data_IF_850922724841
#
_entry.id   IF_850922724841
#
_cell.length_a   1.000
_cell.length_b   1.000
_cell.length_c   1.000
_cell.angle_alpha   90.00
_cell.angle_beta   90.00
_cell.angle_gamma   90.00
#
_symmetry.space_group_name_H-M   'P 1'
#
loop_
_entity.id
_entity.type
_entity.pdbx_description
1 polymer ?
2 polymer ?
3 non-polymer ?
4 non-polymer ?
5 non-polymer ?
6 non-polymer ?
7 water ?
#
loop_
_entity_poly.entity_id
_entity_poly.type
_entity_poly.pdbx_seq_one_letter_code
_entity_poly.pdbx_strand_id
2 'polyribonucleotide' 'GGGCUUCAACGCCC' ?
#
# COMPACT_ATOMS: atom_id res chain seq x y z
N UNK A 29 11.63 22.51 -4.24
CA UNK A 29 10.22 22.41 -3.85
C UNK A 29 10.09 22.51 -2.33
N UNK A 30 9.62 23.66 -1.82
CA UNK A 30 9.51 23.82 -0.38
C UNK A 30 8.69 22.69 0.28
N UNK A 31 9.09 22.30 1.48
CA UNK A 31 8.30 21.34 2.24
C UNK A 31 7.00 21.99 2.69
N UNK A 32 5.88 21.38 2.31
CA UNK A 32 4.55 21.91 2.68
C UNK A 32 4.24 21.73 4.17
N UNK A 33 3.72 22.78 4.79
CA UNK A 33 3.22 22.68 6.16
C UNK A 33 1.95 23.52 6.31
N UNK A 34 1.24 23.33 7.41
CA UNK A 34 0.01 24.07 7.67
C UNK A 34 0.19 25.58 7.70
N UNK A 35 1.42 26.06 7.88
CA UNK A 35 1.66 27.50 7.81
C UNK A 35 1.27 28.07 6.45
N UNK A 36 1.51 27.30 5.39
CA UNK A 36 1.20 27.74 4.03
C UNK A 36 -0.26 27.34 3.76
N UNK A 37 -1.13 28.33 3.59
CA UNK A 37 -2.55 28.04 3.41
C UNK A 37 -3.03 28.47 2.03
N UNK A 38 -2.07 28.63 1.11
CA UNK A 38 -2.33 29.10 -0.25
C UNK A 38 -1.96 28.06 -1.32
N UNK A 39 -0.78 27.47 -1.21
CA UNK A 39 -0.30 26.57 -2.26
C UNK A 39 -1.29 25.44 -2.55
N UNK A 40 -1.65 25.24 -3.81
CA UNK A 40 -2.55 24.16 -4.17
C UNK A 40 -1.89 22.78 -3.95
N UNK A 41 -2.52 21.94 -3.15
CA UNK A 41 -1.96 20.63 -2.85
C UNK A 41 -3.06 19.63 -2.61
N UNK A 42 -2.66 18.37 -2.45
CA UNK A 42 -3.58 17.36 -1.96
C UNK A 42 -3.27 17.14 -0.49
N UNK A 43 -4.32 16.98 0.32
CA UNK A 43 -4.15 16.63 1.72
C UNK A 43 -4.90 15.35 2.00
N UNK A 44 -4.29 14.44 2.75
CA UNK A 44 -5.02 13.27 3.25
C UNK A 44 -5.06 13.27 4.77
N UNK A 45 -6.26 13.10 5.33
CA UNK A 45 -6.42 12.95 6.80
C UNK A 45 -6.81 11.50 7.08
N UNK A 46 -5.95 10.80 7.81
CA UNK A 46 -6.23 9.45 8.25
C UNK A 46 -7.06 9.60 9.50
N UNK A 47 -8.37 9.50 9.35
CA UNK A 47 -9.29 9.78 10.45
C UNK A 47 -9.64 8.51 11.21
N UNK A 48 -10.07 8.69 12.46
CA UNK A 48 -10.41 7.58 13.33
C UNK A 48 -9.24 6.62 13.46
N UNK A 49 -8.02 7.14 13.32
CA UNK A 49 -6.83 6.32 13.45
C UNK A 49 -6.82 5.70 14.85
N UNK A 50 -6.48 4.42 14.91
CA UNK A 50 -6.48 3.71 16.19
C UNK A 50 -5.11 3.76 16.84
N UNK A 51 -4.80 4.89 17.48
CA UNK A 51 -3.48 5.10 18.08
C UNK A 51 -3.64 5.48 19.54
N UNK A 52 -3.53 4.51 20.43
CA UNK A 52 -3.76 4.75 21.83
C UNK A 52 -2.75 3.92 22.62
N UNK A 53 -2.17 4.51 23.65
CA UNK A 53 -1.14 3.81 24.40
C UNK A 53 -1.71 3.32 25.72
N UNK A 54 -1.02 2.33 26.29
CA UNK A 54 -1.43 1.79 27.58
C UNK A 54 -0.23 1.20 28.29
N UNK A 55 -0.27 1.28 29.62
CA UNK A 55 0.86 0.90 30.46
C UNK A 55 0.91 -0.59 30.72
N UNK A 56 2.06 -1.06 31.19
CA UNK A 56 2.25 -2.43 31.63
C UNK A 56 3.02 -2.46 32.95
N UNK A 65 6.40 1.14 31.27
CA UNK A 65 6.41 0.48 29.97
C UNK A 65 5.07 0.65 29.24
N UNK A 66 5.13 1.31 28.08
CA UNK A 66 3.93 1.58 27.30
C UNK A 66 3.94 0.86 25.96
N UNK A 67 2.78 0.35 25.57
CA UNK A 67 2.60 -0.20 24.24
C UNK A 67 1.53 0.56 23.49
N UNK A 68 1.58 0.50 22.17
CA UNK A 68 0.51 0.98 21.32
C UNK A 68 -0.52 -0.14 21.20
N UNK A 69 -1.72 0.08 21.74
CA UNK A 69 -2.72 -0.98 21.77
C UNK A 69 -3.01 -1.53 20.37
N UNK A 70 -2.90 -2.84 20.20
CA UNK A 70 -3.30 -3.48 18.94
C UNK A 70 -4.01 -4.82 19.14
N UNK A 71 -5.04 -5.04 18.31
CA UNK A 71 -5.89 -6.22 18.40
C UNK A 71 -5.13 -7.53 18.49
N UNK A 72 -4.03 -7.64 17.74
CA UNK A 72 -3.22 -8.86 17.73
C UNK A 72 -2.57 -9.20 19.07
N UNK A 73 -1.90 -8.20 19.66
CA UNK A 73 -1.03 -8.40 20.82
C UNK A 73 -1.72 -8.23 22.17
N UNK A 74 -2.84 -7.53 22.20
CA UNK A 74 -3.42 -7.13 23.48
C UNK A 74 -4.90 -7.49 23.60
N UNK A 75 -5.27 -8.63 23.05
CA UNK A 75 -6.66 -9.08 23.14
C UNK A 75 -7.12 -9.13 24.59
N UNK A 76 -6.33 -9.78 25.44
CA UNK A 76 -6.66 -9.91 26.85
C UNK A 76 -6.81 -8.56 27.54
N UNK A 77 -5.83 -7.68 27.33
CA UNK A 77 -5.86 -6.36 27.95
C UNK A 77 -7.05 -5.53 27.50
N UNK A 78 -7.32 -5.54 26.19
CA UNK A 78 -8.45 -4.80 25.63
C UNK A 78 -9.75 -5.32 26.23
N UNK A 79 -9.75 -6.59 26.62
CA UNK A 79 -10.90 -7.18 27.30
C UNK A 79 -11.15 -6.46 28.61
N UNK A 80 -10.15 -6.46 29.49
CA UNK A 80 -10.27 -5.82 30.79
C UNK A 80 -10.74 -4.37 30.66
N UNK A 81 -10.28 -3.70 29.61
CA UNK A 81 -10.65 -2.30 29.38
C UNK A 81 -12.08 -2.14 28.91
N UNK A 82 -12.74 -3.25 28.63
CA UNK A 82 -14.09 -3.21 28.09
C UNK A 82 -14.09 -2.48 26.77
N UNK A 83 -13.17 -2.86 25.88
CA UNK A 83 -13.06 -2.26 24.56
C UNK A 83 -13.40 -3.28 23.49
N UNK A 84 -13.82 -2.79 22.33
CA UNK A 84 -14.01 -3.64 21.17
C UNK A 84 -12.64 -3.98 20.58
N UNK A 85 -12.19 -5.20 20.82
CA UNK A 85 -10.87 -5.64 20.37
C UNK A 85 -10.66 -5.35 18.89
N UNK A 86 -11.72 -5.53 18.11
CA UNK A 86 -11.67 -5.29 16.66
C UNK A 86 -11.28 -3.86 16.33
N UNK A 87 -11.39 -2.96 17.31
CA UNK A 87 -11.19 -1.53 17.07
C UNK A 87 -9.72 -1.12 17.10
N UNK A 88 -8.89 -1.90 17.79
CA UNK A 88 -7.48 -1.58 17.95
C UNK A 88 -6.71 -1.96 16.70
N UNK A 89 -6.67 -1.06 15.70
CA UNK A 89 -5.97 -1.36 14.45
C UNK A 89 -4.98 -0.28 13.98
N UNK A 90 -3.90 -0.05 14.76
CA UNK A 90 -2.89 0.96 14.39
C UNK A 90 -2.15 0.58 13.12
N UNK A 91 -2.18 -0.70 12.77
CA UNK A 91 -1.49 -1.20 11.59
C UNK A 91 -2.09 -0.59 10.32
N UNK A 92 -3.39 -0.29 10.35
CA UNK A 92 -4.00 0.34 9.20
C UNK A 92 -3.43 1.74 8.97
N UNK A 93 -3.24 2.48 10.05
CA UNK A 93 -2.62 3.80 9.95
C UNK A 93 -1.17 3.69 9.42
N UNK A 94 -0.45 2.68 9.90
CA UNK A 94 0.92 2.44 9.44
C UNK A 94 0.96 2.17 7.93
N UNK A 95 0.07 1.30 7.45
CA UNK A 95 0.03 0.92 6.04
C UNK A 95 -0.30 2.14 5.15
N UNK A 96 -1.21 2.98 5.63
CA UNK A 96 -1.59 4.17 4.86
C UNK A 96 -0.46 5.20 4.78
N UNK A 97 0.29 5.37 5.87
CA UNK A 97 1.41 6.30 5.85
C UNK A 97 2.47 5.90 4.84
N UNK A 98 2.76 4.60 4.79
CA UNK A 98 3.72 4.10 3.83
C UNK A 98 3.24 4.41 2.41
N UNK A 99 1.97 4.09 2.15
CA UNK A 99 1.38 4.29 0.83
C UNK A 99 1.44 5.76 0.41
N UNK A 100 1.06 6.66 1.33
CA UNK A 100 1.04 8.10 1.04
C UNK A 100 2.44 8.70 0.90
N UNK A 101 3.29 8.44 1.88
CA UNK A 101 4.60 9.08 1.87
C UNK A 101 5.55 8.56 0.78
N UNK A 102 5.30 7.34 0.29
CA UNK A 102 6.12 6.76 -0.77
C UNK A 102 5.62 7.19 -2.16
N UNK A 103 4.48 7.87 -2.21
CA UNK A 103 3.88 8.21 -3.51
C UNK A 103 4.61 9.33 -4.27
N UNK A 104 4.58 9.30 -5.62
CA UNK A 104 5.15 10.41 -6.40
C UNK A 104 4.58 11.77 -5.98
N UNK A 105 3.30 11.82 -5.62
CA UNK A 105 2.74 13.12 -5.24
C UNK A 105 3.44 13.67 -4.01
N UNK A 106 3.82 12.79 -3.09
CA UNK A 106 4.57 13.27 -1.95
C UNK A 106 6.00 13.67 -2.36
N UNK A 107 6.63 12.85 -3.20
CA UNK A 107 7.99 13.15 -3.61
C UNK A 107 8.07 14.44 -4.41
N UNK A 108 6.97 14.78 -5.09
CA UNK A 108 6.90 16.01 -5.89
C UNK A 108 6.58 17.22 -5.02
N UNK A 109 6.34 16.97 -3.73
CA UNK A 109 6.05 18.02 -2.77
C UNK A 109 4.65 18.61 -2.82
N UNK A 110 3.68 17.83 -3.31
CA UNK A 110 2.32 18.32 -3.42
C UNK A 110 1.35 17.54 -2.52
N UNK A 111 1.89 16.91 -1.49
CA UNK A 111 1.09 16.14 -0.53
C UNK A 111 1.34 16.55 0.92
N UNK A 112 0.26 16.66 1.68
CA UNK A 112 0.35 16.65 3.15
C UNK A 112 -0.52 15.57 3.76
N UNK A 113 -0.05 15.03 4.87
CA UNK A 113 -0.80 14.02 5.60
C UNK A 113 -1.02 14.51 7.03
N UNK A 114 -2.22 14.29 7.55
CA UNK A 114 -2.49 14.46 8.96
C UNK A 114 -3.12 13.17 9.48
N UNK A 115 -3.04 12.97 10.79
CA UNK A 115 -3.67 11.86 11.47
C UNK A 115 -4.59 12.41 12.53
N UNK A 116 -5.84 11.97 12.52
CA UNK A 116 -6.81 12.32 13.52
C UNK A 116 -7.21 11.03 14.19
N UNK A 117 -6.76 10.84 15.44
CA UNK A 117 -7.02 9.57 16.12
C UNK A 117 -8.46 9.45 16.55
N UNK A 118 -8.89 8.22 16.84
CA UNK A 118 -10.25 7.96 17.29
C UNK A 118 -10.50 8.63 18.64
N UNK A 119 -9.44 9.06 19.31
CA UNK A 119 -9.61 9.72 20.60
C UNK A 119 -9.48 11.24 20.48
N UNK A 120 -9.43 11.75 19.26
CA UNK A 120 -9.47 13.18 19.01
C UNK A 120 -8.13 13.90 18.97
N UNK A 121 -7.04 13.13 18.95
CA UNK A 121 -5.71 13.73 18.80
C UNK A 121 -5.40 14.04 17.34
N UNK A 122 -4.94 15.26 17.07
CA UNK A 122 -4.61 15.65 15.70
C UNK A 122 -3.11 15.79 15.53
N UNK A 123 -2.58 15.16 14.48
CA UNK A 123 -1.15 15.11 14.24
C UNK A 123 -0.80 15.55 12.83
N UNK A 124 0.20 16.43 12.72
CA UNK A 124 0.72 16.85 11.41
C UNK A 124 1.98 16.05 11.09
N UNK A 125 2.00 15.42 9.91
CA UNK A 125 3.13 14.60 9.49
C UNK A 125 4.03 15.42 8.55
N UNK A 126 5.33 15.50 8.85
CA UNK A 126 6.27 16.20 7.97
C UNK A 126 6.43 15.37 6.69
N UNK A 127 6.24 15.99 5.51
CA UNK A 127 6.35 15.26 4.24
C UNK A 127 7.70 14.52 4.06
N UNK A 128 8.75 14.93 4.77
CA UNK A 128 10.06 14.33 4.58
C UNK A 128 10.36 13.23 5.60
N UNK A 129 9.41 12.92 6.47
CA UNK A 129 9.68 11.89 7.47
C UNK A 129 9.80 10.51 6.78
N UNK A 130 10.86 9.77 7.09
CA UNK A 130 11.00 8.41 6.61
C UNK A 130 10.42 7.44 7.65
N UNK A 131 9.10 7.27 7.62
CA UNK A 131 8.40 6.45 8.60
C UNK A 131 8.98 5.04 8.68
N UNK A 132 9.06 4.48 9.90
CA UNK A 132 9.58 3.12 10.03
C UNK A 132 8.85 2.18 9.10
N UNK A 133 9.56 1.25 8.46
CA UNK A 133 8.94 0.34 7.53
C UNK A 133 8.19 -0.80 8.24
N UNK A 134 8.65 -1.20 9.42
CA UNK A 134 8.03 -2.32 10.12
C UNK A 134 7.13 -1.86 11.26
N UNK A 135 6.07 -2.65 11.49
CA UNK A 135 5.03 -2.23 12.42
C UNK A 135 5.53 -2.05 13.85
N UNK A 136 6.34 -3.00 14.31
CA UNK A 136 6.87 -2.93 15.66
C UNK A 136 7.63 -1.62 15.87
N UNK A 137 8.36 -1.20 14.85
CA UNK A 137 9.15 0.03 14.95
C UNK A 137 8.29 1.29 14.80
N UNK A 138 7.28 1.21 13.94
CA UNK A 138 6.28 2.27 13.89
C UNK A 138 5.63 2.44 15.26
N UNK A 139 5.35 1.32 15.91
CA UNK A 139 4.66 1.33 17.20
C UNK A 139 5.40 2.12 18.27
N UNK A 140 6.68 1.80 18.46
CA UNK A 140 7.48 2.48 19.46
C UNK A 140 7.55 3.99 19.21
N UNK A 141 7.60 4.37 17.94
CA UNK A 141 7.65 5.79 17.57
C UNK A 141 6.35 6.51 17.90
N UNK A 142 5.22 5.86 17.66
CA UNK A 142 3.92 6.45 17.96
C UNK A 142 3.73 6.66 19.46
N UNK A 143 4.16 5.69 20.25
CA UNK A 143 4.10 5.80 21.69
C UNK A 143 4.83 7.06 22.14
N UNK A 144 6.02 7.27 21.59
CA UNK A 144 6.82 8.43 21.95
C UNK A 144 6.16 9.73 21.51
N UNK A 145 5.61 9.73 20.30
CA UNK A 145 4.93 10.90 19.77
C UNK A 145 3.76 11.29 20.67
N UNK A 146 2.96 10.31 21.05
CA UNK A 146 1.77 10.55 21.87
C UNK A 146 2.12 11.04 23.29
N UNK A 147 3.23 10.54 23.83
CA UNK A 147 3.67 10.98 25.15
C UNK A 147 4.42 12.31 25.16
N UNK A 148 5.27 12.54 24.15
CA UNK A 148 6.10 13.75 24.11
C UNK A 148 5.53 14.88 23.25
N UNK A 149 4.56 14.55 22.38
CA UNK A 149 3.83 15.55 21.57
C UNK A 149 4.54 15.96 20.27
N UNK A 150 5.80 15.58 20.10
CA UNK A 150 6.46 15.72 18.82
C UNK A 150 7.64 14.75 18.68
N UNK A 151 8.13 14.61 17.46
CA UNK A 151 9.27 13.75 17.15
C UNK A 151 10.26 14.61 16.39
N UNK A 152 11.52 14.59 16.80
CA UNK A 152 12.53 15.41 16.14
C UNK A 152 13.82 14.62 15.92
N UNK A 153 14.60 15.03 14.93
CA UNK A 153 15.96 14.53 14.79
C UNK A 153 16.87 15.34 15.70
N UNK A 154 17.91 14.71 16.21
CA UNK A 154 18.73 15.29 17.28
C UNK A 154 19.30 16.68 16.99
N UNK A 155 19.63 16.93 15.72
CA UNK A 155 20.26 18.19 15.32
C UNK A 155 19.25 19.24 14.89
N UNK A 156 18.03 18.79 14.62
CA UNK A 156 17.02 19.63 13.99
C UNK A 156 16.01 20.20 14.98
N UNK A 157 15.48 21.38 14.65
CA UNK A 157 14.38 21.93 15.41
C UNK A 157 13.08 21.78 14.61
N UNK A 158 13.17 21.09 13.48
CA UNK A 158 11.99 20.79 12.69
C UNK A 158 11.35 19.50 13.19
N UNK A 159 10.03 19.50 13.30
CA UNK A 159 9.32 18.31 13.76
C UNK A 159 9.01 17.38 12.60
N UNK A 160 9.34 16.11 12.76
CA UNK A 160 9.01 15.11 11.76
C UNK A 160 7.56 14.69 11.98
N UNK A 161 7.12 14.77 13.23
CA UNK A 161 5.74 14.50 13.60
C UNK A 161 5.37 15.45 14.74
N UNK A 162 4.15 15.96 14.73
CA UNK A 162 3.73 16.89 15.76
C UNK A 162 2.24 16.83 16.09
N UNK A 163 1.92 16.79 17.38
CA UNK A 163 0.53 16.93 17.82
C UNK A 163 0.17 18.41 17.68
N UNK A 164 -0.96 18.67 17.02
CA UNK A 164 -1.40 20.05 16.82
C UNK A 164 -2.84 20.24 17.33
N UNK A 165 -3.35 21.48 17.33
CA UNK A 165 -4.69 21.77 17.83
C UNK A 165 -5.79 21.49 16.79
N UNK A 166 -6.88 20.85 17.24
CA UNK A 166 -8.11 20.80 16.45
C UNK A 166 -8.72 22.20 16.37
N UNK A 167 -9.60 22.46 15.39
CA UNK A 167 -9.98 21.52 14.33
C UNK A 167 -9.03 21.59 13.14
N UNK A 168 -8.93 20.49 12.39
CA UNK A 168 -8.08 20.42 11.21
C UNK A 168 -8.39 21.58 10.26
N UNK A 169 -9.65 21.98 10.19
CA UNK A 169 -10.08 23.05 9.28
C UNK A 169 -9.37 24.37 9.58
N UNK A 170 -8.87 24.53 10.80
CA UNK A 170 -8.07 25.70 11.13
C UNK A 170 -6.70 25.69 10.46
N UNK A 171 -6.29 24.53 9.94
CA UNK A 171 -4.94 24.35 9.46
C UNK A 171 -4.84 24.18 7.95
N UNK A 172 -5.96 23.85 7.31
CA UNK A 172 -5.99 23.54 5.88
C UNK A 172 -5.92 24.80 5.02
N UNK A 173 -5.59 24.66 3.73
CA UNK A 173 -5.61 25.85 2.89
C UNK A 173 -6.99 26.50 2.88
N UNK A 174 -7.02 27.82 2.81
CA UNK A 174 -8.27 28.57 2.88
C UNK A 174 -9.24 28.15 1.79
N UNK A 175 -8.73 27.96 0.58
CA UNK A 175 -9.52 27.40 -0.50
C UNK A 175 -9.20 25.92 -0.61
N UNK A 176 -10.08 25.09 -0.05
CA UNK A 176 -9.86 23.64 -0.05
C UNK A 176 -11.19 22.91 -0.09
N UNK A 177 -11.35 22.06 -1.10
CA UNK A 177 -12.52 21.18 -1.14
C UNK A 177 -12.23 20.01 -0.22
N UNK A 178 -13.16 19.72 0.68
CA UNK A 178 -12.96 18.71 1.71
C UNK A 178 -13.96 17.58 1.48
N UNK A 179 -13.43 16.38 1.30
CA UNK A 179 -14.27 15.24 1.00
C UNK A 179 -14.00 14.09 1.95
N UNK A 180 -15.03 13.30 2.20
CA UNK A 180 -14.86 12.05 2.92
C UNK A 180 -15.08 10.94 1.91
N UNK A 181 -14.26 9.90 2.00
CA UNK A 181 -14.42 8.75 1.13
C UNK A 181 -15.39 7.79 1.80
N UNK A 182 -16.42 7.39 1.05
CA UNK A 182 -17.46 6.54 1.60
C UNK A 182 -18.04 5.61 0.54
N UNK A 183 -18.21 4.34 0.89
CA UNK A 183 -18.82 3.41 -0.06
C UNK A 183 -20.30 3.73 -0.23
N UNK A 184 -20.84 4.51 0.69
CA UNK A 184 -22.25 4.93 0.62
C UNK A 184 -22.47 6.09 -0.34
N UNK A 185 -21.39 6.70 -0.81
CA UNK A 185 -21.48 7.92 -1.61
C UNK A 185 -21.42 7.67 -3.12
N UNK A 186 -21.89 8.63 -3.93
CA UNK A 186 -21.79 8.51 -5.38
C UNK A 186 -20.33 8.33 -5.81
N UNK A 187 -20.11 7.45 -6.79
CA UNK A 187 -18.76 7.12 -7.23
C UNK A 187 -18.24 8.18 -8.19
N UNK A 188 -16.96 8.55 -8.04
CA UNK A 188 -16.34 9.53 -8.96
C UNK A 188 -15.11 8.96 -9.65
N UNK A 189 -14.74 9.58 -10.77
CA UNK A 189 -13.39 9.39 -11.30
C UNK A 189 -12.50 10.49 -10.73
N UNK A 190 -11.42 10.11 -10.05
CA UNK A 190 -10.61 11.07 -9.28
C UNK A 190 -10.01 12.21 -10.11
N UNK A 191 -9.40 11.87 -11.24
CA UNK A 191 -8.92 12.89 -12.18
C UNK A 191 -10.02 13.89 -12.57
N UNK A 192 -11.22 13.40 -12.84
CA UNK A 192 -12.29 14.28 -13.28
C UNK A 192 -12.75 15.19 -12.16
N UNK A 193 -12.83 14.64 -10.95
CA UNK A 193 -13.22 15.43 -9.79
C UNK A 193 -12.18 16.53 -9.55
N UNK A 194 -10.91 16.16 -9.58
CA UNK A 194 -9.82 17.11 -9.36
C UNK A 194 -9.77 18.21 -10.41
N UNK A 195 -10.00 17.85 -11.67
CA UNK A 195 -10.02 18.84 -12.75
C UNK A 195 -11.10 19.91 -12.58
N UNK A 196 -12.12 19.59 -11.79
CA UNK A 196 -13.22 20.53 -11.59
C UNK A 196 -12.96 21.51 -10.45
N UNK A 197 -11.84 21.36 -9.77
CA UNK A 197 -11.49 22.28 -8.70
C UNK A 197 -11.07 23.62 -9.30
N UNK A 198 -11.27 24.69 -8.55
CA UNK A 198 -10.75 25.98 -8.95
C UNK A 198 -9.23 25.92 -9.05
N UNK A 199 -8.65 26.81 -9.86
CA UNK A 199 -7.21 26.82 -10.08
C UNK A 199 -6.39 26.97 -8.79
N UNK A 200 -6.97 27.60 -7.78
CA UNK A 200 -6.24 27.87 -6.54
C UNK A 200 -6.75 27.04 -5.36
N UNK A 201 -7.54 26.02 -5.65
CA UNK A 201 -8.23 25.27 -4.61
C UNK A 201 -7.57 23.92 -4.34
N UNK A 202 -7.20 23.67 -3.09
CA UNK A 202 -6.64 22.40 -2.70
C UNK A 202 -7.72 21.34 -2.55
N UNK A 203 -7.30 20.10 -2.35
CA UNK A 203 -8.27 19.07 -2.06
C UNK A 203 -7.82 18.25 -0.85
N UNK A 204 -8.71 18.14 0.13
CA UNK A 204 -8.43 17.41 1.36
C UNK A 204 -9.35 16.21 1.44
N UNK A 205 -8.75 15.02 1.55
CA UNK A 205 -9.51 13.79 1.59
C UNK A 205 -9.43 13.11 2.95
N UNK A 206 -10.58 12.91 3.59
CA UNK A 206 -10.65 12.19 4.86
C UNK A 206 -10.92 10.71 4.61
N UNK A 207 -9.98 9.88 5.06
CA UNK A 207 -10.02 8.43 4.90
C UNK A 207 -10.18 7.76 6.28
N UNK A 208 -11.20 6.92 6.45
CA UNK A 208 -11.32 6.17 7.68
C UNK A 208 -10.21 5.13 7.81
N UNK A 209 -9.30 5.35 8.76
CA UNK A 209 -8.18 4.44 8.95
C UNK A 209 -8.61 3.31 9.86
N UNK A 210 -9.63 2.58 9.41
CA UNK A 210 -10.28 1.57 10.22
C UNK A 210 -10.70 0.42 9.33
N UNK A 211 -11.08 -0.69 9.93
CA UNK A 211 -11.56 -1.85 9.20
C UNK A 211 -13.05 -1.70 8.94
N UNK A 212 -13.79 -1.28 9.96
CA UNK A 212 -15.24 -1.18 9.84
C UNK A 212 -15.81 0.02 10.60
N UNK A 213 -16.76 0.70 9.99
CA UNK A 213 -17.38 1.83 10.63
C UNK A 213 -18.11 2.75 9.67
N UNK A 214 -18.90 3.67 10.23
CA UNK A 214 -19.67 4.61 9.42
C UNK A 214 -18.76 5.69 8.83
N UNK A 215 -19.28 6.41 7.84
CA UNK A 215 -18.52 7.46 7.16
C UNK A 215 -18.73 8.84 7.78
N UNK A 216 -19.14 8.90 9.03
CA UNK A 216 -19.51 10.18 9.64
C UNK A 216 -18.39 10.83 10.47
N UNK A 217 -17.18 10.29 10.37
CA UNK A 217 -16.06 10.73 11.20
C UNK A 217 -15.56 12.16 10.93
N UNK A 218 -16.04 12.78 9.86
CA UNK A 218 -15.59 14.12 9.53
C UNK A 218 -16.75 14.99 9.08
N UNK A 219 -17.97 14.57 9.42
CA UNK A 219 -19.18 15.25 8.99
C UNK A 219 -19.16 16.74 9.32
N UNK A 220 -18.43 17.11 10.38
CA UNK A 220 -18.38 18.50 10.81
C UNK A 220 -17.48 19.36 9.90
N UNK A 221 -16.69 18.69 9.05
CA UNK A 221 -15.63 19.34 8.30
C UNK A 221 -15.81 19.34 6.79
N UNK A 222 -16.39 18.27 6.26
CA UNK A 222 -16.35 18.03 4.82
C UNK A 222 -17.44 18.78 4.03
N UNK A 223 -17.13 19.03 2.76
CA UNK A 223 -18.05 19.61 1.79
C UNK A 223 -18.84 18.52 1.06
N UNK A 224 -18.27 17.31 0.98
CA UNK A 224 -18.86 16.30 0.13
C UNK A 224 -18.38 14.90 0.50
N UNK A 225 -19.25 13.91 0.31
CA UNK A 225 -18.80 12.53 0.39
C UNK A 225 -18.78 11.90 -1.00
N UNK A 226 -17.73 11.14 -1.29
CA UNK A 226 -17.57 10.48 -2.58
C UNK A 226 -17.03 9.05 -2.42
N UNK A 227 -17.32 8.21 -3.40
CA UNK A 227 -16.75 6.86 -3.42
C UNK A 227 -15.82 6.74 -4.61
N UNK A 228 -14.81 5.89 -4.50
CA UNK A 228 -13.82 5.76 -5.57
C UNK A 228 -13.99 4.51 -6.43
N UNK A 229 -14.89 3.63 -6.03
CA UNK A 229 -15.03 2.37 -6.73
C UNK A 229 -16.41 1.78 -6.54
N UNK A 230 -16.84 0.94 -7.46
CA UNK A 230 -18.04 0.17 -7.24
C UNK A 230 -17.75 -0.94 -6.25
N UNK A 231 -16.47 -1.13 -5.94
CA UNK A 231 -16.08 -2.08 -4.90
C UNK A 231 -15.68 -1.36 -3.62
N UNK A 232 -16.00 -1.96 -2.46
CA UNK A 232 -15.49 -1.48 -1.17
C UNK A 232 -13.97 -1.56 -1.20
N UNK A 233 -13.28 -0.50 -0.79
CA UNK A 233 -11.82 -0.52 -0.81
C UNK A 233 -11.27 -0.46 0.61
N UNK A 234 -10.11 -1.07 0.81
CA UNK A 234 -9.35 -0.86 2.02
C UNK A 234 -8.86 0.59 2.05
N UNK A 235 -8.56 1.09 3.24
CA UNK A 235 -8.07 2.45 3.40
C UNK A 235 -6.81 2.73 2.58
N UNK A 236 -5.87 1.81 2.60
CA UNK A 236 -4.62 1.96 1.85
C UNK A 236 -4.87 2.05 0.36
N UNK A 237 -5.75 1.21 -0.14
CA UNK A 237 -6.09 1.21 -1.56
C UNK A 237 -6.79 2.50 -1.93
N UNK A 238 -7.65 2.98 -1.04
CA UNK A 238 -8.33 4.24 -1.31
C UNK A 238 -7.31 5.37 -1.36
N UNK A 239 -6.34 5.34 -0.46
CA UNK A 239 -5.25 6.34 -0.49
C UNK A 239 -4.47 6.31 -1.81
N UNK A 240 -4.06 5.11 -2.23
CA UNK A 240 -3.26 5.03 -3.45
C UNK A 240 -4.09 5.48 -4.67
N UNK A 241 -5.37 5.13 -4.69
CA UNK A 241 -6.23 5.49 -5.81
C UNK A 241 -6.31 7.01 -5.94
N UNK A 242 -6.50 7.69 -4.81
CA UNK A 242 -6.61 9.15 -4.84
C UNK A 242 -5.26 9.79 -5.20
N UNK A 243 -4.17 9.23 -4.67
CA UNK A 243 -2.85 9.74 -5.03
C UNK A 243 -2.58 9.63 -6.52
N UNK A 244 -2.88 8.48 -7.10
CA UNK A 244 -2.58 8.26 -8.52
C UNK A 244 -3.51 9.04 -9.47
N UNK A 245 -4.73 9.33 -9.02
CA UNK A 245 -5.62 10.20 -9.76
C UNK A 245 -5.12 11.63 -9.75
N UNK A 246 -4.56 12.05 -8.62
CA UNK A 246 -4.03 13.41 -8.48
C UNK A 246 -2.72 13.57 -9.24
N UNK A 247 -1.85 12.55 -9.20
CA UNK A 247 -0.64 12.55 -10.01
C UNK A 247 -0.98 12.69 -11.49
N UNK A 248 -2.06 12.05 -11.91
CA UNK A 248 -2.48 12.16 -13.31
C UNK A 248 -3.01 13.54 -13.62
N UNK A 249 -3.93 14.01 -12.79
CA UNK A 249 -4.55 15.31 -13.01
C UNK A 249 -3.49 16.42 -13.04
N UNK A 250 -2.49 16.30 -12.19
CA UNK A 250 -1.50 17.35 -12.04
C UNK A 250 -0.19 17.08 -12.80
N UNK A 251 -0.19 16.04 -13.61
CA UNK A 251 0.95 15.78 -14.47
C UNK A 251 2.23 15.59 -13.66
N UNK A 252 2.11 14.84 -12.58
CA UNK A 252 3.26 14.45 -11.80
C UNK A 252 3.68 13.06 -12.26
N UNK A 253 4.91 12.96 -12.75
CA UNK A 253 5.47 11.69 -13.16
C UNK A 253 6.52 11.25 -12.16
N UNK B 29 -17.32 -12.76 -12.07
CA UNK B 29 -16.10 -12.81 -12.88
C UNK B 29 -15.39 -14.16 -12.73
N UNK B 30 -15.13 -14.85 -13.85
CA UNK B 30 -14.39 -16.12 -13.81
C UNK B 30 -13.01 -15.91 -13.19
N UNK B 31 -12.55 -16.87 -12.41
CA UNK B 31 -11.27 -16.73 -11.73
C UNK B 31 -10.11 -17.12 -12.65
N UNK B 32 -9.19 -16.17 -12.89
CA UNK B 32 -8.06 -16.40 -13.80
C UNK B 32 -6.98 -17.30 -13.19
N UNK B 33 -6.52 -18.28 -13.95
CA UNK B 33 -5.37 -19.10 -13.58
C UNK B 33 -4.49 -19.30 -14.82
N UNK B 34 -3.29 -19.83 -14.62
CA UNK B 34 -2.36 -20.09 -15.72
C UNK B 34 -2.91 -21.10 -16.72
N UNK B 35 -3.94 -21.85 -16.35
CA UNK B 35 -4.55 -22.81 -17.28
C UNK B 35 -5.16 -22.09 -18.47
N UNK B 36 -5.72 -20.92 -18.20
CA UNK B 36 -6.30 -20.08 -19.25
C UNK B 36 -5.17 -19.32 -19.95
N UNK B 37 -4.89 -19.69 -21.19
CA UNK B 37 -3.79 -19.08 -21.94
C UNK B 37 -4.23 -17.92 -22.84
N UNK B 38 -5.52 -17.59 -22.81
CA UNK B 38 -6.11 -16.71 -23.81
C UNK B 38 -6.59 -15.36 -23.30
N UNK B 39 -7.32 -15.37 -22.19
CA UNK B 39 -7.95 -14.16 -21.69
C UNK B 39 -6.96 -13.01 -21.44
N UNK B 40 -7.27 -11.84 -21.97
CA UNK B 40 -6.45 -10.65 -21.76
C UNK B 40 -6.49 -10.22 -20.30
N UNK B 41 -5.32 -10.11 -19.67
CA UNK B 41 -5.25 -9.74 -18.26
C UNK B 41 -3.94 -9.02 -17.95
N UNK B 42 -3.84 -8.49 -16.74
CA UNK B 42 -2.59 -7.95 -16.23
C UNK B 42 -1.98 -9.00 -15.32
N UNK B 43 -0.68 -9.18 -15.39
CA UNK B 43 0.00 -10.05 -14.44
C UNK B 43 1.08 -9.27 -13.71
N UNK B 44 1.18 -9.48 -12.40
CA UNK B 44 2.31 -8.91 -11.66
C UNK B 44 3.14 -10.03 -11.04
N UNK B 45 4.45 -9.98 -11.25
CA UNK B 45 5.38 -10.93 -10.64
C UNK B 45 6.23 -10.19 -9.59
N UNK B 46 6.13 -10.61 -8.35
CA UNK B 46 6.95 -10.05 -7.29
C UNK B 46 8.25 -10.83 -7.23
N UNK B 47 9.31 -10.24 -7.78
CA UNK B 47 10.57 -10.97 -7.97
C UNK B 47 11.55 -10.67 -6.83
N UNK B 48 12.58 -11.51 -6.71
CA UNK B 48 13.56 -11.36 -5.64
C UNK B 48 12.88 -11.28 -4.28
N UNK B 49 11.74 -11.93 -4.15
CA UNK B 49 11.00 -11.90 -2.88
C UNK B 49 11.79 -12.58 -1.75
N UNK B 50 11.70 -12.01 -0.55
CA UNK B 50 12.39 -12.56 0.61
C UNK B 50 11.43 -13.46 1.39
N UNK B 51 11.52 -14.76 1.16
CA UNK B 51 10.69 -15.72 1.89
C UNK B 51 11.56 -16.86 2.41
N UNK B 52 12.37 -16.56 3.41
CA UNK B 52 13.25 -17.55 4.03
C UNK B 52 12.62 -18.13 5.28
N UNK B 53 12.92 -19.40 5.55
CA UNK B 53 12.38 -20.06 6.73
C UNK B 53 13.46 -20.23 7.79
N UNK B 54 13.04 -20.20 9.04
CA UNK B 54 13.94 -20.36 10.16
C UNK B 54 13.26 -21.23 11.22
N UNK B 55 14.00 -22.17 11.79
CA UNK B 55 13.43 -23.10 12.76
C UNK B 55 13.95 -22.83 14.17
N UNK B 56 13.13 -23.19 15.16
CA UNK B 56 13.53 -23.12 16.56
C UNK B 56 12.87 -24.22 17.40
N UNK B 65 9.14 -25.80 15.38
CA UNK B 65 8.32 -24.84 14.66
C UNK B 65 9.16 -23.95 13.75
N UNK B 66 8.55 -23.46 12.67
CA UNK B 66 9.23 -22.63 11.70
C UNK B 66 8.58 -21.26 11.56
N UNK B 67 9.38 -20.26 11.23
CA UNK B 67 8.85 -18.92 10.99
C UNK B 67 9.57 -18.29 9.80
N UNK B 68 8.92 -17.31 9.17
CA UNK B 68 9.59 -16.53 8.15
C UNK B 68 10.67 -15.70 8.81
N UNK B 69 11.87 -15.73 8.26
CA UNK B 69 12.94 -14.86 8.72
C UNK B 69 12.55 -13.41 8.44
N UNK B 70 12.66 -12.62 9.47
CA UNK B 70 12.45 -11.23 9.39
C UNK B 70 13.41 -10.69 10.44
N UNK B 71 13.22 -9.12 10.02
CA UNK B 71 13.80 -8.04 10.80
C UNK B 71 13.08 -7.85 12.08
N UNK B 72 11.75 -7.75 12.23
CA UNK B 72 11.34 -7.51 13.58
C UNK B 72 11.79 -8.58 14.56
N UNK B 73 11.57 -9.84 14.22
CA UNK B 73 11.89 -10.92 15.15
C UNK B 73 13.40 -11.21 15.24
N UNK B 74 14.09 -11.10 14.11
CA UNK B 74 15.42 -11.70 14.00
C UNK B 74 16.57 -10.75 13.69
N UNK B 75 16.31 -9.45 13.71
CA UNK B 75 17.31 -8.51 13.29
C UNK B 75 18.55 -8.61 14.17
N UNK B 76 18.36 -9.01 15.40
CA UNK B 76 19.48 -9.13 16.31
C UNK B 76 20.27 -10.42 16.25
N UNK B 77 19.87 -11.36 15.43
CA UNK B 77 20.55 -12.63 15.35
C UNK B 77 20.98 -12.99 13.96
N UNK B 78 20.85 -12.09 13.01
CA UNK B 78 21.06 -12.44 11.64
C UNK B 78 22.48 -12.81 11.41
N UNK B 79 23.35 -11.90 11.78
CA UNK B 79 24.77 -12.11 11.61
C UNK B 79 25.20 -13.36 12.36
N UNK B 80 24.75 -13.47 13.60
CA UNK B 80 25.05 -14.64 14.43
C UNK B 80 24.66 -15.94 13.71
N UNK B 81 23.58 -15.88 12.93
CA UNK B 81 23.02 -17.06 12.29
C UNK B 81 23.45 -17.21 10.83
N UNK B 82 24.41 -16.40 10.40
CA UNK B 82 24.91 -16.45 9.04
C UNK B 82 23.88 -16.14 7.98
N UNK B 83 23.01 -15.17 8.25
CA UNK B 83 21.99 -14.77 7.29
C UNK B 83 22.16 -13.30 6.90
N UNK B 84 21.65 -12.94 5.73
CA UNK B 84 21.73 -11.58 5.23
C UNK B 84 20.47 -10.77 5.59
N UNK B 85 20.61 -9.45 5.71
CA UNK B 85 19.44 -8.60 5.90
C UNK B 85 18.53 -8.71 4.69
N UNK B 86 19.11 -8.77 3.51
CA UNK B 86 18.33 -8.93 2.29
C UNK B 86 17.40 -10.13 2.39
N UNK B 87 17.79 -11.12 3.19
CA UNK B 87 17.00 -12.33 3.37
C UNK B 87 15.82 -12.13 4.33
N UNK B 88 15.71 -10.95 4.92
CA UNK B 88 14.74 -10.76 5.98
C UNK B 88 13.76 -9.61 5.72
N UNK B 89 13.37 -9.41 4.46
CA UNK B 89 12.32 -8.44 4.16
C UNK B 89 11.04 -9.05 3.56
N UNK B 90 10.48 -10.08 4.22
CA UNK B 90 9.20 -10.63 3.74
C UNK B 90 8.03 -9.65 3.86
N UNK B 91 8.19 -8.62 4.69
CA UNK B 91 7.17 -7.58 4.84
C UNK B 91 6.89 -6.87 3.51
N UNK B 92 7.88 -6.81 2.64
CA UNK B 92 7.69 -6.16 1.35
C UNK B 92 6.71 -6.99 0.51
N UNK B 93 6.95 -8.30 0.46
CA UNK B 93 6.05 -9.16 -0.27
C UNK B 93 4.65 -9.11 0.32
N UNK B 94 4.59 -9.09 1.65
CA UNK B 94 3.31 -9.02 2.33
C UNK B 94 2.52 -7.76 1.90
N UNK B 95 3.18 -6.62 1.91
CA UNK B 95 2.55 -5.35 1.58
C UNK B 95 2.08 -5.33 0.11
N UNK B 96 2.90 -5.86 -0.79
CA UNK B 96 2.52 -5.87 -2.20
C UNK B 96 1.31 -6.79 -2.42
N UNK B 97 1.29 -7.92 -1.73
CA UNK B 97 0.17 -8.84 -1.88
C UNK B 97 -1.14 -8.15 -1.52
N UNK B 98 -1.14 -7.42 -0.41
CA UNK B 98 -2.35 -6.72 0.00
C UNK B 98 -2.72 -5.65 -1.03
N UNK B 99 -1.73 -4.89 -1.45
CA UNK B 99 -1.94 -3.83 -2.43
C UNK B 99 -2.56 -4.39 -3.70
N UNK B 100 -1.98 -5.48 -4.19
CA UNK B 100 -2.44 -6.11 -5.43
C UNK B 100 -3.84 -6.74 -5.29
N UNK B 101 -4.02 -7.59 -4.29
CA UNK B 101 -5.25 -8.38 -4.18
C UNK B 101 -6.45 -7.53 -3.74
N UNK B 102 -6.18 -6.39 -3.12
CA UNK B 102 -7.23 -5.47 -2.70
C UNK B 102 -7.63 -4.50 -3.81
N UNK B 103 -6.91 -4.52 -4.93
CA UNK B 103 -7.15 -3.54 -5.99
C UNK B 103 -8.44 -3.81 -6.76
N UNK B 104 -9.09 -2.74 -7.26
CA UNK B 104 -10.25 -2.94 -8.15
C UNK B 104 -9.94 -3.88 -9.34
N UNK B 105 -8.73 -3.82 -9.88
CA UNK B 105 -8.43 -4.67 -11.03
C UNK B 105 -8.51 -6.14 -10.65
N UNK B 106 -8.11 -6.48 -9.43
CA UNK B 106 -8.29 -7.85 -8.97
C UNK B 106 -9.78 -8.17 -8.77
N UNK B 107 -10.51 -7.26 -8.13
CA UNK B 107 -11.91 -7.49 -7.84
C UNK B 107 -12.71 -7.65 -9.13
N UNK B 108 -12.26 -7.01 -10.19
CA UNK B 108 -12.89 -7.12 -11.50
C UNK B 108 -12.49 -8.42 -12.23
N UNK B 109 -11.52 -9.14 -11.69
CA UNK B 109 -11.13 -10.41 -12.27
C UNK B 109 -10.12 -10.30 -13.42
N UNK B 110 -9.37 -9.20 -13.49
CA UNK B 110 -8.44 -9.02 -14.61
C UNK B 110 -6.97 -9.01 -14.16
N UNK B 111 -6.70 -9.58 -12.98
CA UNK B 111 -5.35 -9.56 -12.42
C UNK B 111 -4.89 -10.95 -11.98
N UNK B 112 -3.62 -11.26 -12.23
CA UNK B 112 -3.00 -12.43 -11.60
C UNK B 112 -1.70 -12.00 -10.97
N UNK B 113 -1.32 -12.67 -9.89
CA UNK B 113 -0.07 -12.38 -9.23
C UNK B 113 0.76 -13.67 -9.11
N UNK B 114 2.05 -13.56 -9.36
CA UNK B 114 2.98 -14.64 -9.04
C UNK B 114 4.09 -14.09 -8.18
N UNK B 115 4.75 -14.97 -7.45
CA UNK B 115 5.88 -14.59 -6.63
C UNK B 115 7.05 -15.44 -7.03
N UNK B 116 8.19 -14.82 -7.22
CA UNK B 116 9.43 -15.58 -7.40
C UNK B 116 10.40 -15.14 -6.33
N UNK B 117 10.81 -16.07 -5.46
CA UNK B 117 11.72 -15.73 -4.38
C UNK B 117 13.14 -15.48 -4.87
N UNK B 118 13.95 -14.89 -3.99
CA UNK B 118 15.38 -14.69 -4.25
C UNK B 118 16.12 -16.00 -4.46
N UNK B 119 15.48 -17.12 -4.10
CA UNK B 119 16.07 -18.44 -4.35
C UNK B 119 15.56 -19.12 -5.62
N UNK B 120 14.64 -18.47 -6.32
CA UNK B 120 14.12 -19.01 -7.57
C UNK B 120 12.85 -19.82 -7.42
N UNK B 121 12.27 -19.82 -6.23
CA UNK B 121 11.02 -20.54 -6.03
C UNK B 121 9.89 -19.74 -6.65
N UNK B 122 9.07 -20.40 -7.47
CA UNK B 122 7.97 -19.70 -8.17
C UNK B 122 6.62 -20.11 -7.59
N UNK B 123 5.73 -19.13 -7.37
CA UNK B 123 4.44 -19.37 -6.73
C UNK B 123 3.29 -18.71 -7.49
N UNK B 124 2.25 -19.47 -7.77
CA UNK B 124 1.04 -18.92 -8.38
C UNK B 124 0.04 -18.59 -7.28
N UNK B 125 -0.43 -17.35 -7.28
CA UNK B 125 -1.41 -16.90 -6.29
C UNK B 125 -2.80 -16.85 -6.91
N UNK B 126 -3.75 -17.60 -6.38
CA UNK B 126 -5.11 -17.53 -6.88
C UNK B 126 -5.72 -16.16 -6.58
N UNK B 127 -6.39 -15.53 -7.56
CA UNK B 127 -6.98 -14.21 -7.32
C UNK B 127 -7.93 -14.16 -6.12
N UNK B 128 -8.50 -15.29 -5.71
CA UNK B 128 -9.47 -15.28 -4.60
C UNK B 128 -8.85 -15.45 -3.22
N UNK B 129 -7.54 -15.67 -3.14
CA UNK B 129 -6.90 -15.92 -1.84
C UNK B 129 -7.04 -14.69 -0.94
N UNK B 130 -7.31 -14.95 0.34
CA UNK B 130 -7.31 -13.87 1.33
C UNK B 130 -5.99 -13.91 2.06
N UNK B 131 -5.11 -12.96 1.74
CA UNK B 131 -3.84 -12.86 2.42
C UNK B 131 -4.12 -12.29 3.79
N UNK B 132 -3.62 -12.95 4.85
CA UNK B 132 -3.83 -12.44 6.21
C UNK B 132 -3.29 -11.02 6.34
N UNK B 133 -3.97 -10.17 7.11
CA UNK B 133 -3.62 -8.75 7.13
C UNK B 133 -2.55 -8.44 8.15
N UNK B 134 -2.31 -9.39 9.05
CA UNK B 134 -1.25 -9.28 10.02
C UNK B 134 -0.06 -10.12 9.59
N UNK B 135 1.15 -9.63 9.85
CA UNK B 135 2.33 -10.35 9.43
C UNK B 135 2.46 -11.73 10.10
N UNK B 136 2.03 -11.82 11.34
CA UNK B 136 2.13 -13.08 12.09
C UNK B 136 1.43 -14.21 11.34
N UNK B 137 0.20 -13.97 10.93
CA UNK B 137 -0.59 -14.97 10.22
C UNK B 137 -0.02 -15.17 8.81
N UNK B 138 0.46 -14.09 8.20
CA UNK B 138 1.10 -14.20 6.89
C UNK B 138 2.25 -15.21 6.93
N UNK B 139 3.10 -15.11 7.94
CA UNK B 139 4.24 -16.02 8.09
C UNK B 139 3.81 -17.47 8.18
N UNK B 140 2.85 -17.75 9.06
CA UNK B 140 2.32 -19.10 9.19
C UNK B 140 1.84 -19.62 7.85
N UNK B 141 1.10 -18.80 7.13
CA UNK B 141 0.59 -19.20 5.82
C UNK B 141 1.75 -19.55 4.90
N UNK B 142 2.70 -18.63 4.79
CA UNK B 142 3.85 -18.80 3.90
C UNK B 142 4.69 -20.02 4.25
N UNK B 143 4.94 -20.21 5.55
CA UNK B 143 5.69 -21.38 6.00
C UNK B 143 4.99 -22.68 5.57
N UNK B 144 3.68 -22.73 5.71
CA UNK B 144 2.92 -23.90 5.30
C UNK B 144 2.98 -24.10 3.78
N UNK B 145 3.01 -23.00 3.04
CA UNK B 145 3.09 -23.09 1.59
C UNK B 145 4.43 -23.67 1.14
N UNK B 146 5.51 -23.20 1.75
CA UNK B 146 6.85 -23.65 1.41
C UNK B 146 7.08 -25.09 1.81
N UNK B 147 6.40 -25.52 2.87
CA UNK B 147 6.59 -26.88 3.36
C UNK B 147 5.68 -27.88 2.64
N UNK B 148 4.43 -27.49 2.42
CA UNK B 148 3.46 -28.36 1.76
C UNK B 148 3.50 -28.23 0.24
N UNK B 149 4.01 -27.10 -0.24
CA UNK B 149 4.07 -26.77 -1.67
C UNK B 149 2.73 -26.26 -2.24
N UNK B 150 1.68 -26.29 -1.43
CA UNK B 150 0.41 -25.68 -1.80
C UNK B 150 -0.49 -25.39 -0.60
N UNK B 151 -1.45 -24.50 -0.78
CA UNK B 151 -2.51 -24.29 0.19
C UNK B 151 -3.84 -24.47 -0.53
N UNK B 152 -4.73 -25.26 0.05
CA UNK B 152 -6.00 -25.58 -0.58
C UNK B 152 -7.12 -24.69 -0.06
N UNK B 153 -8.19 -24.57 -0.84
CA UNK B 153 -9.37 -23.85 -0.40
C UNK B 153 -9.99 -24.53 0.82
N UNK B 154 -10.70 -23.77 1.64
CA UNK B 154 -11.43 -24.35 2.77
C UNK B 154 -12.63 -25.15 2.26
N UNK B 155 -12.95 -24.98 0.98
CA UNK B 155 -14.13 -25.60 0.39
C UNK B 155 -13.88 -26.71 -0.62
N UNK B 156 -12.63 -26.88 -1.04
CA UNK B 156 -12.33 -27.89 -2.05
C UNK B 156 -10.86 -28.26 -2.06
N UNK B 157 -10.46 -29.02 -3.07
CA UNK B 157 -9.06 -29.42 -3.22
C UNK B 157 -8.29 -28.44 -4.08
N UNK B 158 -8.96 -27.39 -4.54
CA UNK B 158 -8.30 -26.40 -5.36
C UNK B 158 -7.18 -25.72 -4.59
N UNK B 159 -6.06 -25.47 -5.26
CA UNK B 159 -4.92 -24.84 -4.63
C UNK B 159 -4.97 -23.33 -4.83
N UNK B 160 -5.08 -22.60 -3.74
CA UNK B 160 -5.14 -21.14 -3.79
C UNK B 160 -3.74 -20.52 -3.81
N UNK B 161 -2.77 -21.27 -3.30
CA UNK B 161 -1.37 -20.94 -3.46
C UNK B 161 -0.67 -22.25 -3.84
N UNK B 162 0.25 -22.16 -4.79
CA UNK B 162 0.89 -23.35 -5.33
C UNK B 162 2.30 -23.04 -5.81
N UNK B 163 3.28 -23.81 -5.35
CA UNK B 163 4.62 -23.73 -5.90
C UNK B 163 4.64 -24.38 -7.28
N UNK B 164 5.14 -23.64 -8.27
CA UNK B 164 5.17 -24.18 -9.64
C UNK B 164 6.59 -24.11 -10.18
N UNK B 165 6.80 -24.67 -11.36
CA UNK B 165 8.14 -24.69 -11.96
C UNK B 165 8.41 -23.49 -12.84
N UNK B 166 9.64 -22.99 -12.76
CA UNK B 166 10.19 -22.03 -13.72
C UNK B 166 10.23 -22.63 -15.11
N UNK B 167 10.24 -21.77 -16.15
CA UNK B 167 10.20 -20.31 -16.08
C UNK B 167 8.77 -19.75 -16.07
N UNK B 168 8.63 -18.53 -15.55
CA UNK B 168 7.33 -17.88 -15.45
C UNK B 168 6.65 -17.84 -16.81
N UNK B 169 7.45 -17.77 -17.88
CA UNK B 169 6.91 -17.68 -19.24
C UNK B 169 6.09 -18.90 -19.67
N UNK B 170 6.32 -20.06 -19.05
CA UNK B 170 5.49 -21.23 -19.31
C UNK B 170 4.03 -21.02 -18.87
N UNK B 171 3.81 -20.07 -17.99
CA UNK B 171 2.52 -19.94 -17.31
C UNK B 171 1.74 -18.71 -17.74
N UNK B 172 2.41 -17.75 -18.36
CA UNK B 172 1.74 -16.52 -18.80
C UNK B 172 0.87 -16.77 -20.04
N UNK B 173 -0.06 -15.84 -20.32
CA UNK B 173 -0.88 -15.96 -21.53
C UNK B 173 0.05 -16.02 -22.72
N UNK B 174 -0.35 -16.77 -23.74
CA UNK B 174 0.50 -17.00 -24.91
C UNK B 174 0.95 -15.68 -25.51
N UNK B 175 0.01 -14.73 -25.61
CA UNK B 175 0.32 -13.40 -26.11
C UNK B 175 0.37 -12.42 -24.94
N UNK B 176 1.60 -12.02 -24.60
CA UNK B 176 1.80 -11.24 -23.39
C UNK B 176 3.05 -10.38 -23.50
N UNK B 177 2.85 -9.07 -23.43
CA UNK B 177 3.96 -8.13 -23.34
C UNK B 177 4.59 -8.29 -21.95
N UNK B 178 5.91 -8.26 -21.88
CA UNK B 178 6.60 -8.47 -20.61
C UNK B 178 7.56 -7.31 -20.32
N UNK B 179 7.43 -6.71 -19.16
CA UNK B 179 8.29 -5.59 -18.82
C UNK B 179 8.77 -5.64 -17.38
N UNK B 180 9.97 -5.13 -17.16
CA UNK B 180 10.46 -4.93 -15.80
C UNK B 180 10.28 -3.46 -15.40
N UNK B 181 9.71 -3.23 -14.22
CA UNK B 181 9.59 -1.87 -13.69
C UNK B 181 10.90 -1.50 -13.03
N UNK B 182 11.45 -0.36 -13.43
CA UNK B 182 12.71 0.10 -12.86
C UNK B 182 12.90 1.61 -12.91
N UNK B 183 13.33 2.16 -11.79
CA UNK B 183 13.69 3.57 -11.70
C UNK B 183 14.68 3.92 -12.80
N UNK B 184 15.57 2.97 -13.10
CA UNK B 184 16.65 3.17 -14.07
C UNK B 184 16.28 3.00 -15.54
N UNK B 185 14.99 3.09 -15.86
CA UNK B 185 14.54 2.98 -17.25
C UNK B 185 13.79 4.24 -17.64
N UNK B 186 13.50 4.41 -18.93
CA UNK B 186 12.71 5.57 -19.37
C UNK B 186 11.30 5.55 -18.79
N UNK B 187 10.81 6.71 -18.35
CA UNK B 187 9.52 6.78 -17.68
C UNK B 187 8.35 6.82 -18.66
N UNK B 188 7.31 6.04 -18.38
CA UNK B 188 6.11 6.01 -19.22
C UNK B 188 4.86 6.39 -18.43
N UNK B 189 3.80 6.77 -19.14
CA UNK B 189 2.47 6.85 -18.52
C UNK B 189 1.80 5.51 -18.73
N UNK B 190 1.31 4.91 -17.65
CA UNK B 190 0.79 3.56 -17.72
C UNK B 190 -0.43 3.41 -18.63
N UNK B 191 -1.41 4.30 -18.48
CA UNK B 191 -2.61 4.23 -19.32
C UNK B 191 -2.26 4.08 -20.79
N UNK B 192 -1.41 4.97 -21.29
CA UNK B 192 -1.06 4.96 -22.70
C UNK B 192 -0.41 3.64 -23.08
N UNK B 193 0.47 3.16 -22.21
CA UNK B 193 1.19 1.92 -22.51
C UNK B 193 0.20 0.77 -22.68
N UNK B 194 -0.77 0.70 -21.77
CA UNK B 194 -1.74 -0.38 -21.81
C UNK B 194 -2.67 -0.26 -23.01
N UNK B 195 -3.08 0.96 -23.31
CA UNK B 195 -4.00 1.15 -24.42
C UNK B 195 -3.37 0.76 -25.76
N UNK B 196 -2.03 0.74 -25.80
CA UNK B 196 -1.30 0.36 -27.01
C UNK B 196 -1.28 -1.16 -27.22
N UNK B 197 -1.63 -1.91 -26.18
CA UNK B 197 -1.70 -3.38 -26.31
C UNK B 197 -2.77 -3.79 -27.33
N UNK B 198 -2.57 -4.94 -27.96
CA UNK B 198 -3.57 -5.53 -28.84
C UNK B 198 -4.78 -6.04 -28.05
N UNK B 199 -5.91 -6.18 -28.73
CA UNK B 199 -7.16 -6.63 -28.10
C UNK B 199 -7.02 -7.97 -27.36
N UNK B 200 -6.06 -8.78 -27.79
CA UNK B 200 -5.87 -10.11 -27.21
C UNK B 200 -4.54 -10.26 -26.49
N UNK B 201 -3.88 -9.14 -26.22
CA UNK B 201 -2.53 -9.13 -25.66
C UNK B 201 -2.54 -8.81 -24.16
N UNK B 202 -1.99 -9.70 -23.34
CA UNK B 202 -1.89 -9.45 -21.92
C UNK B 202 -0.64 -8.63 -21.61
N UNK B 203 -0.50 -8.20 -20.36
CA UNK B 203 0.67 -7.45 -19.94
C UNK B 203 1.20 -8.01 -18.63
N UNK B 204 2.46 -8.40 -18.60
CA UNK B 204 3.09 -8.89 -17.39
C UNK B 204 4.20 -7.94 -16.91
N UNK B 205 4.14 -7.56 -15.64
CA UNK B 205 5.12 -6.65 -15.09
C UNK B 205 5.88 -7.28 -13.94
N UNK B 206 7.20 -7.10 -13.94
CA UNK B 206 8.06 -7.67 -12.92
C UNK B 206 8.51 -6.57 -11.95
N UNK B 207 8.29 -6.81 -10.67
CA UNK B 207 8.60 -5.81 -9.64
C UNK B 207 9.55 -6.42 -8.59
N UNK B 208 10.61 -5.70 -8.25
CA UNK B 208 11.57 -6.19 -7.26
C UNK B 208 11.02 -6.06 -5.84
N UNK B 209 10.64 -7.18 -5.23
CA UNK B 209 10.08 -7.15 -3.88
C UNK B 209 11.19 -7.18 -2.84
N UNK B 210 12.02 -6.15 -2.85
CA UNK B 210 13.29 -6.14 -2.13
C UNK B 210 13.67 -4.72 -1.75
N UNK B 211 14.57 -4.58 -0.78
CA UNK B 211 14.99 -3.27 -0.29
C UNK B 211 15.77 -2.47 -1.31
N UNK B 212 16.65 -3.15 -2.03
CA UNK B 212 17.55 -2.49 -2.97
C UNK B 212 18.18 -3.53 -3.88
N UNK B 213 18.95 -3.07 -4.86
CA UNK B 213 19.66 -3.97 -5.75
C UNK B 213 19.37 -3.69 -7.22
N UNK B 214 20.09 -4.37 -8.10
CA UNK B 214 19.92 -4.14 -9.53
C UNK B 214 18.57 -4.69 -9.96
N UNK B 215 17.89 -3.99 -10.87
CA UNK B 215 16.58 -4.43 -11.34
C UNK B 215 16.74 -5.41 -12.53
N UNK B 216 17.66 -6.36 -12.41
CA UNK B 216 18.01 -7.25 -13.52
C UNK B 216 17.45 -8.67 -13.36
N UNK B 217 16.57 -8.82 -12.37
CA UNK B 217 16.00 -10.11 -11.97
C UNK B 217 15.05 -10.74 -13.00
N UNK B 218 14.74 -10.02 -14.07
CA UNK B 218 13.86 -10.57 -15.11
C UNK B 218 14.39 -10.35 -16.53
N UNK B 219 15.68 -10.06 -16.65
CA UNK B 219 16.30 -9.74 -17.94
C UNK B 219 16.16 -10.84 -19.01
N UNK B 220 16.06 -12.09 -18.57
CA UNK B 220 15.90 -13.20 -19.50
C UNK B 220 14.47 -13.32 -20.07
N UNK B 221 13.52 -12.59 -19.48
CA UNK B 221 12.12 -12.73 -19.85
C UNK B 221 11.51 -11.51 -20.56
N UNK B 222 11.99 -10.33 -20.23
CA UNK B 222 11.24 -9.11 -20.59
C UNK B 222 11.59 -8.54 -21.96
N UNK B 223 10.62 -7.84 -22.54
CA UNK B 223 10.80 -7.17 -23.82
C UNK B 223 11.44 -5.80 -23.62
N UNK B 224 11.27 -5.24 -22.43
CA UNK B 224 11.59 -3.85 -22.23
C UNK B 224 11.56 -3.55 -20.73
N UNK B 225 12.32 -2.55 -20.30
CA UNK B 225 12.23 -2.05 -18.94
C UNK B 225 11.67 -0.63 -19.01
N UNK B 226 10.81 -0.28 -18.05
CA UNK B 226 10.22 1.04 -18.03
C UNK B 226 10.18 1.57 -16.61
N UNK B 227 10.20 2.89 -16.49
CA UNK B 227 10.01 3.55 -15.21
C UNK B 227 8.59 4.08 -15.12
N UNK B 228 8.10 4.23 -13.88
CA UNK B 228 6.76 4.75 -13.64
C UNK B 228 6.81 6.16 -13.05
N UNK B 229 8.01 6.60 -12.70
CA UNK B 229 8.18 7.90 -12.05
C UNK B 229 9.63 8.35 -12.10
N UNK B 230 9.83 9.66 -11.99
CA UNK B 230 11.17 10.22 -11.88
C UNK B 230 11.71 10.10 -10.47
N UNK B 231 10.89 9.58 -9.56
CA UNK B 231 11.31 9.38 -8.18
C UNK B 231 11.44 7.89 -7.90
N UNK B 232 12.37 7.50 -7.01
CA UNK B 232 12.42 6.09 -6.59
C UNK B 232 11.15 5.72 -5.85
N UNK B 233 10.65 4.52 -6.12
CA UNK B 233 9.41 4.07 -5.53
C UNK B 233 9.61 2.83 -4.68
N UNK B 234 8.73 2.64 -3.72
CA UNK B 234 8.62 1.35 -3.04
C UNK B 234 8.02 0.34 -4.00
N UNK B 235 8.25 -0.94 -3.76
CA UNK B 235 7.64 -1.98 -4.56
C UNK B 235 6.11 -1.86 -4.55
N UNK B 236 5.56 -1.53 -3.39
CA UNK B 236 4.12 -1.43 -3.22
C UNK B 236 3.54 -0.31 -4.06
N UNK B 237 4.23 0.84 -4.09
CA UNK B 237 3.72 1.95 -4.87
C UNK B 237 3.86 1.68 -6.36
N UNK B 238 4.93 1.00 -6.76
CA UNK B 238 5.07 0.59 -8.15
C UNK B 238 3.89 -0.29 -8.54
N UNK B 239 3.52 -1.21 -7.65
CA UNK B 239 2.37 -2.07 -7.89
C UNK B 239 1.08 -1.29 -8.08
N UNK B 240 0.77 -0.37 -7.15
CA UNK B 240 -0.53 0.28 -7.17
C UNK B 240 -0.62 1.21 -8.36
N UNK B 241 0.51 1.85 -8.69
CA UNK B 241 0.54 2.77 -9.82
C UNK B 241 0.21 2.02 -11.10
N UNK B 242 0.76 0.83 -11.25
CA UNK B 242 0.49 0.09 -12.48
C UNK B 242 -0.95 -0.40 -12.50
N UNK B 243 -1.45 -0.85 -11.35
CA UNK B 243 -2.84 -1.28 -11.24
C UNK B 243 -3.82 -0.17 -11.58
N UNK B 244 -3.57 1.02 -11.05
CA UNK B 244 -4.49 2.13 -11.26
C UNK B 244 -4.46 2.69 -12.69
N UNK B 245 -3.32 2.53 -13.36
CA UNK B 245 -3.21 2.88 -14.77
C UNK B 245 -3.99 1.90 -15.61
N UNK B 246 -3.92 0.62 -15.24
CA UNK B 246 -4.63 -0.45 -15.94
C UNK B 246 -6.14 -0.33 -15.74
N UNK B 247 -6.54 -0.01 -14.50
CA UNK B 247 -7.94 0.22 -14.18
C UNK B 247 -8.52 1.35 -15.01
N UNK B 248 -7.76 2.44 -15.13
CA UNK B 248 -8.18 3.56 -15.97
C UNK B 248 -8.32 3.10 -17.42
N UNK B 249 -7.28 2.44 -17.92
CA UNK B 249 -7.24 2.02 -19.32
C UNK B 249 -8.41 1.10 -19.65
N UNK B 250 -8.76 0.22 -18.73
CA UNK B 250 -9.75 -0.81 -19.01
C UNK B 250 -11.13 -0.48 -18.45
N UNK B 251 -11.32 0.77 -18.05
CA UNK B 251 -12.61 1.26 -17.55
C UNK B 251 -13.11 0.43 -16.37
N UNK B 252 -12.19 0.12 -15.47
CA UNK B 252 -12.54 -0.61 -14.26
C UNK B 252 -12.65 0.40 -13.13
N UNK B 253 -13.86 0.53 -12.60
CA UNK B 253 -14.08 1.50 -11.52
C UNK B 253 -14.41 0.78 -10.20
X LIG D 1 -1.11 22.60 -10.46
X LIG D 1 -2.07 22.54 -9.43
X LIG D 1 0.27 22.23 -9.92
X LIG D 1 1.01 21.56 -10.93
X LIG D 1 0.15 21.32 -8.70
X LIG D 1 -0.54 21.99 -7.67
X LIG E 1 -3.66 18.20 22.66
X LIG E 1 -3.86 16.98 21.96
X LIG E 1 -2.41 18.93 22.17
X LIG E 1 -1.42 18.99 23.18
X LIG E 1 -2.79 20.36 21.75
X LIG E 1 -1.70 20.99 21.14
X LIG F 1 16.16 -1.13 -7.54
X LIG F 1 15.43 -0.66 -6.37
X LIG F 1 14.81 -1.84 -5.62
X LIG F 1 13.96 -1.45 -4.42
X LIG F 1 12.53 -0.46 -4.92
X LIG F 1 16.37 0.13 -5.46
X LIG F 1 17.59 -0.05 -5.50
X LIG F 1 11.56 -1.97 -5.20
X LIG F 1 11.03 -2.13 -6.62
X LIG F 1 10.10 -1.10 -6.95
X LIG F 1 12.09 -2.08 -7.71
X LIG F 1 12.71 -3.34 -7.93
X LIG F 1 11.31 -1.64 -8.93
X LIG F 1 10.78 -2.77 -9.59
X LIG F 1 10.16 -0.82 -8.34
X LIG F 1 10.42 0.62 -8.58
X LIG F 1 11.08 1.49 -7.75
X LIG F 1 11.12 2.72 -8.33
X LIG F 1 10.48 2.65 -9.53
X LIG F 1 10.24 3.58 -10.54
X LIG F 1 10.64 4.84 -10.42
X LIG F 1 9.57 3.19 -11.68
X LIG F 1 9.14 1.89 -11.81
X LIG F 1 9.40 0.96 -10.82
X LIG F 1 10.05 1.33 -9.70
X LIG G 1 21.69 4.81 17.85
X LIG H 1 23.35 -4.42 14.12
#
# INVERSE_FOLDING_TARGET
GMVEDSRVRDALKGGDQKALPASLVPQAPPVLTSKDKITKRMIVVLAMASLETHKISSNGPGGDKYVLLNCDDHQGLLKKMGRDISEARPDITHQCLLTLLDSPINKAGKLQVYIQTSRGILIEVNPTVRIPRTFKRFSGLMVQLLHKLSIRSVNSEEKLLKVIKNPITDHLPTKCRKVTLSFDAPVIRVQDYIEKLDDDESICVFVGAMARGKDNFADEYVDEKVGLSNYPLSASVACSKFCHGAEDAWNIL
GMVEDSRVRDALKGGDQKALPASLVPQAPPVLTSKDKITKRMIVVLAMASLETHKISSNGPGGDKYVLLNCDDHQGLLKKMGRDISEARPDITHQCLLTLLDSPINKAGKLQVYIQTSRGILIEVNPTVRIPRTFKRFSGLMVQLLHKLSIRSVNSEEKLLKVIKNPITDHLPTKCRKVTLSFDAPVIRVQDYIEKLDDDESICVFVGAMARGKDNFADEYVDEKVGLSNYPLSASVACSKFCHGAEDAWNIL
GOL C1 O1 C2 O2 C3 O3
GOL C1 O1 C2 O2 C3 O3
SAH N CA CB CG SD C O C5' C4' O4' C3' O3' C2' O2' C1' N9 C8 N7 C5 C6 N6 N1 C2 N3 C4
MG MG
CL CL
#
